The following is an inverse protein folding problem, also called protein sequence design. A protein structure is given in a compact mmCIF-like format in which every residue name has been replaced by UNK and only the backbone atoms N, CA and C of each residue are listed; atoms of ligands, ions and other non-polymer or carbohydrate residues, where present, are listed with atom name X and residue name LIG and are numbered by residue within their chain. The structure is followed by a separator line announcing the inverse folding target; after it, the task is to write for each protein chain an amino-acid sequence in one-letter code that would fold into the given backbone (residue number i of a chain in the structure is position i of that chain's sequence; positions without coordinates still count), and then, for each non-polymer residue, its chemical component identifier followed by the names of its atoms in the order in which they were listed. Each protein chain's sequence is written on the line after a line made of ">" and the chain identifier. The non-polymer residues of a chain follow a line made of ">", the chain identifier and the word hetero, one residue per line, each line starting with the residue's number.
data_IF_574242561679
#
_entry.id   IF_574242561679
#
_cell.length_a   1.000
_cell.length_b   1.000
_cell.length_c   1.000
_cell.angle_alpha   90.00
_cell.angle_beta   90.00
_cell.angle_gamma   90.00
#
_symmetry.space_group_name_H-M   'P 1'
#
loop_
_entity.id
_entity.type
_entity.pdbx_description
1 polymer ?
#
# COMPACT_ATOMS: atom_id res chain seq x y z
N UNK A 1 53.71 56.80 -54.81
CA UNK A 1 53.79 56.72 -53.48
C UNK A 1 52.83 56.93 -52.81
N UNK A 2 52.96 56.16 -51.74
CA UNK A 2 52.01 55.85 -50.81
C UNK A 2 50.35 55.75 -50.96
N UNK A 3 49.36 54.60 -51.07
CA UNK A 3 48.94 54.06 -49.99
C UNK A 3 47.42 53.30 -50.85
N UNK A 4 46.84 52.62 -50.10
CA UNK A 4 46.35 51.63 -48.73
C UNK A 4 46.32 50.38 -49.24
N UNK A 5 46.65 49.15 -48.81
CA UNK A 5 46.24 47.86 -48.20
C UNK A 5 44.68 47.76 -47.61
N UNK A 6 43.76 47.21 -47.91
CA UNK A 6 42.47 46.84 -47.68
C UNK A 6 42.47 45.40 -47.37
N UNK A 7 43.14 44.69 -46.90
CA UNK A 7 42.89 42.72 -47.07
C UNK A 7 41.01 42.75 -46.07
N UNK A 8 40.22 42.74 -47.13
CA UNK A 8 38.99 42.54 -46.16
C UNK A 8 39.08 40.31 -45.77
N UNK A 9 38.94 41.25 -44.54
CA UNK A 9 38.54 39.35 -43.49
C UNK A 9 37.61 38.99 -44.07
N UNK A 10 36.74 37.82 -44.60
CA UNK A 10 35.63 37.10 -44.49
C UNK A 10 35.84 36.37 -43.48
N UNK A 11 35.10 37.04 -42.48
CA UNK A 11 34.67 35.98 -41.08
C UNK A 11 33.89 35.25 -41.90
N UNK A 12 34.33 34.05 -42.24
CA UNK A 12 33.20 32.49 -42.37
C UNK A 12 31.77 32.58 -41.32
N UNK A 13 30.64 33.04 -41.47
CA UNK A 13 29.83 32.17 -40.23
C UNK A 13 29.97 30.98 -40.28
N UNK A 14 30.70 30.46 -39.83
CA UNK A 14 30.24 28.69 -39.49
C UNK A 14 29.15 28.85 -38.68
N UNK A 15 27.55 28.70 -39.10
CA UNK A 15 26.81 28.54 -38.22
C UNK A 15 26.85 26.77 -37.99
N UNK A 16 27.40 26.67 -36.72
CA UNK A 16 26.98 25.40 -36.10
C UNK A 16 25.52 25.21 -36.19
N UNK A 17 24.92 24.17 -36.48
CA UNK A 17 23.76 23.20 -36.70
C UNK A 17 23.72 22.77 -35.26
N UNK A 18 23.28 23.13 -34.34
CA UNK A 18 22.66 22.69 -33.16
C UNK A 18 22.16 21.47 -33.40
N UNK A 19 22.27 20.10 -33.87
CA UNK A 19 21.22 19.41 -33.56
C UNK A 19 20.95 18.71 -32.20
N UNK A 20 19.62 19.24 -31.95
CA UNK A 20 19.21 19.28 -30.72
C UNK A 20 18.56 17.38 -30.79
N UNK A 21 19.23 16.54 -30.40
CA UNK A 21 18.69 15.25 -30.65
C UNK A 21 17.52 15.45 -29.45
N UNK A 22 16.23 14.89 -30.23
CA UNK A 22 15.00 14.69 -29.43
C UNK A 22 15.47 13.27 -28.98
N UNK A 23 15.15 12.88 -27.69
CA UNK A 23 15.13 11.39 -26.84
C UNK A 23 14.10 10.98 -27.56
N UNK A 24 13.88 9.99 -28.45
CA UNK A 24 12.89 9.04 -28.62
C UNK A 24 12.81 8.23 -27.03
N UNK A 25 11.53 7.93 -27.11
CA UNK A 25 10.62 7.36 -25.95
C UNK A 25 11.01 6.32 -25.64
N UNK A 26 12.19 5.42 -25.95
CA UNK A 26 12.71 4.10 -25.76
C UNK A 26 13.37 4.06 -24.55
N UNK A 27 14.12 4.84 -24.20
CA UNK A 27 15.36 4.83 -23.03
C UNK A 27 14.65 4.50 -21.76
N UNK A 28 13.99 4.16 -21.30
CA UNK A 28 13.17 3.99 -20.03
C UNK A 28 13.22 2.49 -19.48
N UNK A 29 13.52 1.56 -20.45
CA UNK A 29 13.61 -0.31 -20.01
C UNK A 29 15.32 -0.69 -20.52
N UNK A 30 15.89 0.09 -19.50
CA UNK A 30 17.77 -0.98 -19.05
C UNK A 30 18.29 -0.11 -18.31
N UNK A 31 17.69 -0.01 -16.89
CA UNK A 31 18.36 0.55 -15.64
C UNK A 31 17.91 -0.40 -14.85
N UNK A 32 18.77 -1.53 -14.08
CA UNK A 32 18.85 -1.95 -12.53
C UNK A 32 18.20 -3.51 -12.53
N UNK A 33 18.79 -4.39 -12.90
CA UNK A 33 18.30 -6.08 -12.19
C UNK A 33 18.99 -6.27 -11.48
N UNK A 34 18.85 -5.66 -10.09
CA UNK A 34 18.58 -6.24 -8.59
C UNK A 34 18.38 -5.19 -7.75
N UNK A 35 16.98 -5.49 -7.44
CA UNK A 35 16.38 -4.59 -6.26
C UNK A 35 14.86 -5.89 -5.82
N UNK A 36 15.22 -6.59 -4.92
CA UNK A 36 14.17 -7.64 -3.54
C UNK A 36 13.05 -6.05 -3.50
N UNK A 37 12.34 -5.87 -3.98
CA UNK A 37 10.99 -4.86 -3.82
C UNK A 37 9.64 -5.28 -3.13
N UNK A 38 8.95 -4.53 -1.72
CA UNK A 38 8.07 -5.41 -1.41
C UNK A 38 6.63 -3.82 -2.29
N UNK A 39 5.75 -3.96 -1.64
CA UNK A 39 4.51 -4.15 -2.48
C UNK A 39 5.12 -4.17 -3.92
N UNK A 40 5.19 -5.30 -4.56
CA UNK A 40 5.81 -5.76 -6.06
C UNK A 40 5.84 -4.44 -6.60
N UNK A 41 7.16 -3.94 -7.02
CA UNK A 41 7.22 -3.08 -7.71
C UNK A 41 6.66 -1.65 -7.49
N UNK A 42 7.11 -1.42 -6.31
CA UNK A 42 5.99 -0.39 -5.14
C UNK A 42 7.35 0.30 -4.58
N UNK A 43 7.02 1.69 -4.84
CA UNK A 43 8.00 3.07 -3.84
C UNK A 43 7.73 2.75 -2.18
N UNK A 44 9.14 3.01 -2.03
CA UNK A 44 8.96 3.23 -0.73
C UNK A 44 8.56 4.33 0.26
N UNK A 45 7.56 4.45 1.20
CA UNK A 45 6.72 5.53 1.57
C UNK A 45 7.23 6.66 2.21
N UNK A 46 7.29 7.93 1.99
CA UNK A 46 8.11 9.30 2.75
C UNK A 46 7.14 9.58 3.24
N UNK A 47 7.75 10.39 4.40
CA UNK A 47 7.10 9.83 5.64
C UNK A 47 5.88 11.60 4.81
N UNK A 48 5.83 12.28 3.98
CA UNK A 48 5.03 13.18 3.76
C UNK A 48 3.87 12.10 2.94
N UNK A 49 3.91 10.84 2.19
CA UNK A 49 3.06 10.65 1.47
C UNK A 49 1.65 10.15 2.95
N UNK A 50 0.94 9.74 1.48
CA UNK A 50 -0.84 10.07 2.67
C UNK A 50 -0.55 8.34 3.14
N UNK A 51 0.33 7.25 2.94
CA UNK A 51 -0.09 5.84 2.75
C UNK A 51 0.74 6.17 4.40
N UNK A 52 1.66 6.84 4.54
CA UNK A 52 2.84 7.19 6.08
C UNK A 52 1.81 7.35 7.34
N UNK A 53 0.87 8.59 7.43
CA UNK A 53 -0.04 9.04 7.70
C UNK A 53 -1.48 8.10 8.59
N UNK A 54 -1.44 6.40 7.46
CA UNK A 54 -2.39 6.12 7.97
C UNK A 54 -2.31 4.55 8.30
N UNK A 55 -1.11 4.36 7.77
CA UNK A 55 -1.25 2.53 7.51
C UNK A 55 -0.06 2.04 8.80
N UNK A 56 -0.39 1.07 9.61
CA UNK A 56 0.48 1.10 10.75
C UNK A 56 1.01 -0.64 10.20
N UNK A 57 2.22 -1.67 11.04
CA UNK A 57 2.02 -2.42 11.09
C UNK A 57 1.85 -2.82 12.32
N UNK A 58 1.59 -4.20 11.99
CA UNK A 58 1.18 -5.31 13.19
C UNK A 58 2.22 -6.47 13.38
N UNK A 59 2.71 -6.70 14.30
CA UNK A 59 3.56 -7.59 15.19
C UNK A 59 3.05 -8.22 15.73
N UNK A 60 2.83 -9.75 15.81
CA UNK A 60 2.76 -11.01 16.84
C UNK A 60 3.55 -11.31 17.28
N UNK A 61 3.97 -11.32 18.40
CA UNK A 61 5.14 -11.78 19.23
C UNK A 61 4.86 -13.58 19.61
N UNK A 62 3.90 -13.85 19.48
CA UNK A 62 3.68 -15.59 19.52
C UNK A 62 3.65 -15.90 18.34
N UNK A 63 3.64 -15.43 17.32
CA UNK A 63 3.27 -16.31 15.86
C UNK A 63 4.37 -16.01 14.97
N UNK A 64 5.25 -14.73 15.39
CA UNK A 64 6.15 -14.10 14.82
C UNK A 64 5.49 -13.32 13.49
N UNK A 65 4.48 -13.58 13.29
CA UNK A 65 3.93 -12.72 12.28
C UNK A 65 3.69 -11.56 12.16
N UNK A 66 3.73 -10.95 11.05
CA UNK A 66 3.69 -9.82 10.13
C UNK A 66 2.82 -9.74 9.63
N UNK A 67 1.66 -8.40 10.09
CA UNK A 67 0.71 -7.72 8.95
C UNK A 67 0.82 -6.14 9.14
N UNK A 68 -0.05 -5.70 8.17
CA UNK A 68 -0.28 -4.47 7.93
C UNK A 68 -1.75 -4.02 8.77
N UNK A 69 -1.85 -3.00 9.15
CA UNK A 69 -3.33 -1.99 9.30
C UNK A 69 -3.69 -0.86 9.24
N UNK A 70 -4.35 -0.25 8.53
CA UNK A 70 -5.30 1.12 9.05
C UNK A 70 -5.47 2.00 9.82
N UNK A 71 -5.39 3.12 10.27
CA UNK A 71 -6.30 4.10 11.42
C UNK A 71 -7.52 4.63 10.52
N UNK A 72 -8.73 4.01 11.70
CA UNK A 72 -9.81 4.68 11.82
C UNK A 72 -10.17 5.99 12.67
N UNK A 73 -8.84 5.76 13.58
CA UNK A 73 -8.94 7.10 14.00
C UNK A 73 -7.69 7.02 15.07
N UNK A 74 -7.44 7.58 16.20
CA UNK A 74 -6.21 7.60 16.74
C UNK A 74 -6.42 6.53 17.93
N UNK A 75 -7.42 5.89 18.02
CA UNK A 75 -7.18 4.72 19.09
C UNK A 75 -7.94 3.10 17.82
N UNK A 76 -7.83 3.45 16.93
CA UNK A 76 -8.73 2.50 15.75
C UNK A 76 -8.30 1.94 14.75
N UNK A 77 -7.95 0.98 14.83
CA UNK A 77 -6.83 0.34 13.85
C UNK A 77 -7.97 -0.43 13.04
N UNK A 78 -8.50 -0.66 11.79
CA UNK A 78 -8.95 -2.09 10.89
C UNK A 78 -7.93 -2.88 10.28
N UNK A 79 -8.20 -3.60 9.84
CA UNK A 79 -7.18 -5.05 9.85
C UNK A 79 -8.22 -6.52 9.08
N UNK A 80 -7.45 -6.92 8.65
CA UNK A 80 -7.80 -8.64 8.07
C UNK A 80 -7.51 -9.29 9.44
N UNK A 81 -9.13 -10.12 9.36
CA UNK A 81 -9.50 -10.90 10.65
C UNK A 81 -8.41 -12.11 11.12
N UNK A 82 -7.82 -12.85 9.56
CA UNK A 82 -6.85 -13.75 9.66
C UNK A 82 -5.36 -13.18 10.29
N UNK A 83 -5.57 -11.98 10.29
CA UNK A 83 -4.25 -11.25 11.02
C UNK A 83 -3.79 -11.44 12.57
N UNK A 84 -5.67 -11.66 12.86
CA UNK A 84 -5.29 -11.19 14.58
C UNK A 84 -6.24 -12.24 15.53
N UNK A 85 -6.70 -13.17 14.54
CA UNK A 85 -7.75 -14.26 15.32
C UNK A 85 -7.32 -15.00 16.01
N UNK A 86 -5.82 -15.57 15.96
CA UNK A 86 -5.37 -16.51 17.06
C UNK A 86 -4.45 -15.57 17.91
N UNK A 87 -4.82 -14.06 17.28
CA UNK A 87 -3.64 -13.18 18.41
C UNK A 87 -4.38 -13.05 19.88
N UNK A 88 -3.70 -12.52 20.81
CA UNK A 88 -3.82 -12.03 22.07
C UNK A 88 -3.56 -10.46 21.97
N UNK A 89 -4.31 -9.75 22.69
CA UNK A 89 -4.08 -8.40 22.77
C UNK A 89 -2.43 -8.29 23.54
N UNK A 90 -2.09 -9.17 24.45
CA UNK A 90 -0.54 -9.00 25.02
C UNK A 90 0.07 -9.48 24.13
N UNK A 91 0.23 -10.57 23.04
CA UNK A 91 1.39 -10.67 22.20
C UNK A 91 1.20 -9.61 21.02
N UNK A 92 0.27 -8.73 20.66
CA UNK A 92 -0.10 -7.99 19.39
C UNK A 92 0.35 -6.35 20.02
N UNK A 93 1.61 -6.09 19.16
CA UNK A 93 1.71 -4.74 18.99
C UNK A 93 1.66 -3.94 17.72
N UNK A 94 1.44 -3.01 17.89
CA UNK A 94 1.25 -1.62 16.31
C UNK A 94 2.18 -0.88 16.75
N UNK A 95 2.54 -0.59 15.62
CA UNK A 95 4.05 0.09 15.40
C UNK A 95 3.66 0.94 14.22
N UNK A 96 4.20 2.15 14.71
CA UNK A 96 4.30 3.25 13.80
C UNK A 96 5.36 3.55 13.11
N UNK A 97 5.30 3.96 11.54
CA UNK A 97 6.36 4.21 11.27
C UNK A 97 6.99 5.69 11.26
N UNK A 98 8.05 5.85 11.84
CA UNK A 98 8.56 7.30 12.28
C UNK A 98 9.80 8.12 11.06
N UNK A 99 10.62 7.12 10.18
CA UNK A 99 11.61 7.15 9.73
C UNK A 99 11.97 6.21 8.82
N UNK A 100 12.62 6.70 7.94
CA UNK A 100 13.25 5.29 6.42
C UNK A 100 14.40 4.98 7.17
N UNK A 101 14.93 5.27 7.91
CA UNK A 101 16.29 4.26 8.96
C UNK A 101 15.62 3.57 10.33
N UNK A 102 15.82 2.97 10.52
CA UNK A 102 15.84 1.95 11.60
C UNK A 102 14.67 1.74 12.16
N UNK A 103 14.63 1.02 13.12
CA UNK A 103 13.60 0.45 14.22
C UNK A 103 13.64 1.21 15.50
N UNK A 104 15.04 1.83 15.63
CA UNK A 104 15.25 2.97 16.78
C UNK A 104 14.05 3.71 16.73
N UNK A 105 13.39 4.26 16.30
CA UNK A 105 12.30 5.48 15.81
C UNK A 105 11.37 5.36 16.09
N UNK A 106 11.02 3.98 15.72
CA UNK A 106 9.39 3.32 15.66
C UNK A 106 8.46 4.03 17.24
N UNK A 107 7.39 4.18 17.18
CA UNK A 107 6.32 4.50 18.16
C UNK A 107 5.70 3.23 18.26
N UNK A 108 5.37 2.63 19.45
CA UNK A 108 4.82 1.39 20.08
C UNK A 108 3.08 1.59 20.58
N UNK A 109 2.14 1.01 19.96
CA UNK A 109 0.81 0.90 20.64
C UNK A 109 0.46 0.03 21.16
N UNK A 110 0.50 -0.41 22.28
CA UNK A 110 -0.34 -2.08 23.03
C UNK A 110 -2.09 -2.05 22.64
N UNK A 111 -2.09 -3.24 22.55
CA UNK A 111 -3.85 -3.30 22.15
C UNK A 111 -4.32 -3.55 23.50
N UNK A 112 -5.45 -2.71 23.47
CA UNK A 112 -6.79 -2.66 24.52
C UNK A 112 -7.40 -4.11 24.36
N UNK A 113 -7.76 -3.89 22.93
CA UNK A 113 -9.05 -4.79 22.60
C UNK A 113 -8.52 -5.36 21.15
N UNK A 114 -9.02 -6.68 20.56
CA UNK A 114 -9.00 -7.20 19.42
C UNK A 114 -10.76 -7.48 19.48
N UNK A 115 -11.36 -7.17 17.85
CA UNK A 115 -12.55 -7.75 17.55
C UNK A 115 -12.82 -8.51 16.13
N UNK A 116 -12.50 -9.46 16.21
CA UNK A 116 -12.98 -10.06 14.98
C UNK A 116 -14.01 -10.28 14.29
N UNK A 117 -14.41 -9.64 13.14
CA UNK A 117 -15.66 -10.25 12.44
C UNK A 117 -16.19 -11.33 13.14
N UNK A 118 -17.76 -11.07 13.65
CA UNK A 118 -18.60 -12.82 14.38
C UNK A 118 -18.78 -13.93 13.33
N UNK A 119 -18.62 -13.36 11.81
CA UNK A 119 -19.05 -14.39 10.92
C UNK A 119 -17.87 -14.59 9.92
N UNK A 120 -16.76 -13.96 10.54
CA UNK A 120 -15.51 -14.63 10.03
C UNK A 120 -15.14 -16.20 10.10
N UNK A 121 -14.71 -16.60 8.79
CA UNK A 121 -14.54 -18.47 8.24
C UNK A 121 -13.36 -18.18 7.44
N UNK A 122 -12.70 -18.49 8.42
CA UNK A 122 -11.13 -18.80 7.91
C UNK A 122 -10.75 -19.76 6.49
N UNK A 123 -12.15 -20.98 6.48
CA UNK A 123 -11.93 -21.79 5.52
C UNK A 123 -12.56 -21.38 4.18
N UNK A 124 -13.22 -20.25 4.35
CA UNK A 124 -13.41 -19.45 3.35
C UNK A 124 -12.61 -18.20 2.76
N UNK A 125 -11.93 -18.06 1.44
CA UNK A 125 -11.05 -17.32 0.98
C UNK A 125 -12.11 -16.12 0.26
N UNK A 126 -13.02 -16.14 -0.57
CA UNK A 126 -13.90 -15.66 -0.70
C UNK A 126 -15.56 -15.33 0.24
N UNK A 127 -15.69 -13.85 0.21
CA UNK A 127 -16.96 -13.53 0.98
C UNK A 127 -16.97 -14.05 2.89
N UNK A 128 -15.52 -14.43 3.12
CA UNK A 128 -14.89 -15.25 4.34
C UNK A 128 -15.63 -14.18 5.95
N UNK A 129 -15.92 -12.69 5.41
CA UNK A 129 -15.75 -11.83 6.48
C UNK A 129 -14.29 -11.70 7.38
N UNK A 130 -13.14 -11.53 5.81
CA UNK A 130 -12.16 -11.11 6.56
C UNK A 130 -11.33 -9.79 7.15
N UNK A 131 -12.20 -9.19 8.06
CA UNK A 131 -11.95 -8.23 8.85
C UNK A 131 -12.24 -8.36 10.17
N UNK A 132 -11.45 -7.71 10.61
CA UNK A 132 -11.25 -7.29 12.64
C UNK A 132 -10.61 -5.62 12.82
N UNK A 133 -10.78 -5.66 14.16
CA UNK A 133 -10.69 -4.17 14.72
C UNK A 133 -10.00 -4.47 15.82
N UNK A 134 -9.10 -3.65 16.02
CA UNK A 134 -8.16 -3.27 16.70
C UNK A 134 -7.84 -2.21 17.43
N UNK A 135 -8.81 -2.34 18.77
CA UNK A 135 -8.41 -0.85 19.54
C UNK A 135 -7.13 -0.75 20.28
N UNK A 136 -6.99 0.45 20.07
CA UNK A 136 -5.61 1.07 20.73
C UNK A 136 -5.51 1.35 22.38
N UNK A 137 -4.49 0.92 22.89
CA UNK A 137 -4.55 1.31 24.58
C UNK A 137 -4.22 2.49 24.75
N UNK A 138 -3.09 3.35 24.05
CA UNK A 138 -2.54 4.65 23.71
C UNK A 138 -2.74 5.53 22.61
N UNK A 139 -3.20 6.48 22.53
CA UNK A 139 -2.93 7.14 21.09
C UNK A 139 -2.32 6.78 19.90
N UNK A 140 -2.11 6.64 18.94
CA UNK A 140 -1.83 6.94 17.43
C UNK A 140 -0.65 8.58 17.71
N UNK A 141 0.47 7.95 17.30
CA UNK A 141 1.37 9.71 17.30
C UNK A 141 0.64 10.86 16.71
N UNK A 142 0.38 11.99 16.86
CA UNK A 142 -0.03 12.99 16.00
C UNK A 142 -0.02 13.24 14.79
N UNK A 143 1.22 12.52 14.52
CA UNK A 143 1.41 12.68 12.95
C UNK A 143 0.79 11.68 11.94
N UNK A 144 -0.07 11.15 12.92
CA UNK A 144 -1.41 9.93 12.45
C UNK A 144 -2.36 10.24 11.50
N UNK A 145 -3.41 10.27 10.97
CA UNK A 145 -4.51 10.45 11.18
C UNK A 145 -5.72 9.01 11.10
N UNK A 146 -6.54 9.30 10.71
CA UNK A 146 -7.63 8.27 10.52
C UNK A 146 -7.83 8.59 8.96
N UNK A 147 -8.21 7.36 8.30
CA UNK A 147 -8.76 7.81 7.20
C UNK A 147 -9.90 7.74 7.14
N UNK A 148 -10.22 8.31 5.64
CA UNK A 148 -11.84 8.82 5.34
C UNK A 148 -12.47 7.69 4.41
N UNK A 149 -13.35 6.83 5.28
CA UNK A 149 -13.95 5.99 4.56
C UNK A 149 -14.71 6.33 3.09
N UNK A 150 -14.94 5.86 2.51
CA UNK A 150 -15.11 4.90 1.17
C UNK A 150 -16.50 5.18 0.92
N UNK A 151 -17.93 5.38 1.27
CA UNK A 151 -19.33 5.01 1.74
C UNK A 151 -19.87 4.70 0.13
N UNK A 152 -19.43 5.15 -0.68
CA UNK A 152 -20.10 5.17 -2.40
C UNK A 152 -18.95 4.42 -2.95
N UNK A 153 -19.14 2.87 -3.32
CA UNK A 153 -18.42 2.47 -4.02
C UNK A 153 -18.88 2.12 -5.73
N UNK A 154 -19.42 2.74 -5.46
CA UNK A 154 -19.84 2.87 -7.40
C UNK A 154 -19.18 3.71 -8.18
N UNK A 155 -18.07 4.73 -7.51
CA UNK A 155 -17.00 5.49 -7.98
C UNK A 155 -16.12 4.28 -8.30
N UNK A 156 -16.11 3.32 -8.11
CA UNK A 156 -15.08 2.15 -8.21
C UNK A 156 -15.23 1.24 -9.72
N UNK A 157 -14.75 1.46 -10.56
CA UNK A 157 -14.80 0.53 -12.01
C UNK A 157 -14.11 -0.64 -12.20
N UNK A 158 -13.88 -1.37 -13.36
CA UNK A 158 -13.25 -2.06 -13.44
C UNK A 158 -12.37 -1.43 -14.42
N UNK A 159 -10.75 -1.58 -14.62
CA UNK A 159 -9.91 -0.15 -14.84
C UNK A 159 -9.53 0.93 -13.50
N UNK A 160 -10.14 0.91 -12.88
CA UNK A 160 -9.89 2.07 -11.85
C UNK A 160 -8.64 2.14 -10.98
N UNK A 161 -7.67 2.74 -11.43
CA UNK A 161 -6.38 2.75 -10.27
C UNK A 161 -6.58 3.21 -8.93
N UNK A 162 -6.42 2.12 -8.24
CA UNK A 162 -6.05 2.23 -6.86
C UNK A 162 -4.35 2.07 -6.02
N UNK A 163 -4.59 2.63 -5.20
CA UNK A 163 -3.47 2.30 -4.07
C UNK A 163 -3.53 1.59 -3.23
N UNK A 164 -2.30 0.64 -3.02
CA UNK A 164 -2.32 -0.33 -1.75
C UNK A 164 -0.78 -0.04 -1.23
N UNK A 165 -1.01 -0.40 -0.31
CA UNK A 165 0.39 -0.20 1.03
C UNK A 165 0.24 -0.98 1.79
N UNK A 166 1.38 -1.58 2.75
CA UNK A 166 1.69 -2.39 3.27
C UNK A 166 3.25 -2.57 3.82
N UNK A 167 3.46 -3.17 4.94
CA UNK A 167 4.99 -3.70 5.12
C UNK A 167 5.43 -5.02 4.31
N UNK A 168 4.90 -6.20 3.84
CA UNK A 168 4.99 -7.20 3.25
C UNK A 168 6.00 -7.27 2.45
N UNK A 169 6.45 -8.58 2.44
CA UNK A 169 7.93 -9.27 1.64
C UNK A 169 7.33 -9.91 0.82
N UNK A 170 8.71 -9.67 -0.48
CA UNK A 170 9.20 -10.62 -1.45
C UNK A 170 9.97 -11.69 -0.85
N UNK A 171 9.79 -12.56 -0.30
CA UNK A 171 10.66 -13.71 0.32
C UNK A 171 11.46 -13.66 1.37
N UNK A 172 12.29 -14.06 1.77
CA UNK A 172 13.37 -14.21 3.29
C UNK A 172 14.29 -13.01 3.98
N UNK A 173 13.36 -11.95 3.17
CA UNK A 173 14.64 -10.74 3.69
C UNK A 173 15.02 -11.43 5.29
N UNK A 174 15.74 -10.11 5.84
CA UNK A 174 15.59 -10.08 7.19
C UNK A 174 14.97 -9.13 7.65
N UNK A 175 14.44 -9.05 8.97
CA UNK A 175 13.47 -8.82 9.70
C UNK A 175 13.60 -7.00 9.89
N UNK A 176 15.64 -6.62 9.61
CA UNK A 176 15.38 -5.34 9.70
C UNK A 176 14.81 -4.13 8.52
N UNK A 177 14.34 -5.08 7.75
CA UNK A 177 13.71 -3.92 6.73
C UNK A 177 12.20 -3.93 6.37
N UNK A 178 11.86 -3.63 7.27
CA UNK A 178 10.21 -3.25 7.16
C UNK A 178 9.89 -2.15 6.75
N UNK A 179 9.82 -1.66 5.87
CA UNK A 179 9.71 -0.16 5.54
C UNK A 179 7.90 -0.38 4.57
N UNK A 180 7.69 0.93 5.09
CA UNK A 180 6.09 1.07 4.65
C UNK A 180 6.40 1.41 2.78
N UNK A 181 5.60 0.72 2.11
CA UNK A 181 5.73 1.00 0.50
C UNK A 181 3.88 0.90 0.12
N UNK A 182 4.02 1.87 -1.01
CA UNK A 182 3.07 1.78 -1.73
C UNK A 182 2.77 1.63 -3.55
N UNK A 183 1.75 1.20 -3.97
CA UNK A 183 2.00 1.21 -5.19
C UNK A 183 0.86 1.21 -5.78
N UNK A 184 0.51 1.28 -7.11
CA UNK A 184 -0.79 1.47 -7.72
C UNK A 184 -1.01 0.21 -8.21
N UNK A 185 -2.51 -0.25 -8.13
CA UNK A 185 -2.71 -1.85 -8.43
C UNK A 185 -4.28 -1.24 -9.02
N UNK A 186 -4.51 -2.29 -10.01
CA UNK A 186 -5.90 -2.25 -10.80
C UNK A 186 -7.04 -2.80 -10.67
N UNK A 187 -8.50 -2.62 -10.59
CA UNK A 187 -9.37 -3.15 -10.07
C UNK A 187 -9.61 -4.27 -11.49
N UNK A 188 -9.90 -5.20 -11.30
CA UNK A 188 -10.12 -6.17 -12.28
C UNK A 188 -11.65 -6.18 -12.08
N UNK A 189 -12.06 -6.54 -11.06
CA UNK A 189 -13.20 -7.06 -11.05
C UNK A 189 -14.03 -6.07 -9.47
N UNK A 190 -15.09 -5.59 -9.13
CA UNK A 190 -15.77 -5.30 -8.09
C UNK A 190 -17.08 -5.94 -8.18
N UNK A 191 -17.54 -6.82 -8.72
CA UNK A 191 -18.95 -7.42 -8.87
C UNK A 191 -19.27 -8.89 -8.96
N UNK A 192 -18.01 -9.73 -8.83
CA UNK A 192 -17.96 -11.01 -8.67
C UNK A 192 -17.91 -11.33 -7.45
N UNK A 193 -17.92 -10.77 -6.14
CA UNK A 193 -18.36 -11.05 -4.96
C UNK A 193 -18.99 -9.48 -4.17
N UNK A 194 -19.82 -10.17 -3.26
CA UNK A 194 -20.35 -9.29 -2.51
C UNK A 194 -20.08 -7.97 -1.87
N UNK A 195 -18.85 -8.69 -1.25
CA UNK A 195 -17.68 -7.83 -0.25
C UNK A 195 -16.65 -7.99 -0.61
N UNK A 196 -16.11 -7.96 -1.47
CA UNK A 196 -14.68 -8.57 -1.93
C UNK A 196 -14.65 -7.45 -2.94
N UNK A 197 -13.22 -7.05 -3.17
CA UNK A 197 -12.91 -6.73 -4.72
C UNK A 197 -11.78 -7.78 -5.60
N UNK A 198 -11.60 -7.70 -6.87
CA UNK A 198 -10.71 -8.34 -7.43
C UNK A 198 -9.70 -6.78 -7.97
N UNK A 199 -8.51 -7.22 -8.13
CA UNK A 199 -7.26 -6.61 -8.15
C UNK A 199 -6.55 -7.66 -9.21
N UNK A 200 -6.00 -6.69 -10.46
CA UNK A 200 -5.65 -7.38 -11.19
C UNK A 200 -3.58 -6.53 -10.70
N UNK A 201 -2.77 -7.64 -10.57
CA UNK A 201 -0.77 -7.20 -10.22
C UNK A 201 -0.41 -7.47 -11.37
N UNK A 202 -1.03 -7.88 -12.53
CA UNK A 202 0.27 -8.90 -13.73
C UNK A 202 1.08 -7.87 -13.65
N UNK A 203 0.55 -6.74 -13.96
CA UNK A 203 1.19 -5.66 -14.77
C UNK A 203 1.67 -4.16 -13.56
N UNK A 204 1.09 -4.27 -12.68
CA UNK A 204 0.93 -3.32 -11.39
C UNK A 204 1.96 -3.66 -10.23
N UNK A 205 1.87 -3.02 -9.21
CA UNK A 205 2.42 -2.90 -7.77
C UNK A 205 1.22 -4.47 -7.42
N UNK A 206 2.07 -4.97 -6.70
CA UNK A 206 1.68 -6.16 -6.00
C UNK A 206 1.30 -6.58 -4.34
N UNK A 207 0.83 -7.18 -3.90
CA UNK A 207 0.66 -7.01 -2.26
C UNK A 207 1.02 -8.62 -2.14
N UNK A 208 1.61 -8.83 -1.06
CA UNK A 208 2.69 -10.01 -0.38
C UNK A 208 1.97 -10.33 0.79
N UNK A 209 3.72 -11.71 1.34
CA UNK A 209 3.40 -11.97 2.51
C UNK A 209 3.40 -10.99 3.19
N UNK A 210 2.71 -10.08 4.30
CA UNK A 210 2.33 -8.95 5.43
C UNK A 210 1.92 -7.83 4.66
N UNK A 211 1.81 -8.08 3.68
CA UNK A 211 0.65 -6.60 3.27
C UNK A 211 -0.55 -7.44 3.78
N UNK A 212 -0.84 -8.32 3.80
CA UNK A 212 -2.13 -8.45 4.25
C UNK A 212 -2.71 -7.66 5.56
N UNK A 213 -3.98 -7.34 5.86
CA UNK A 213 -4.74 -6.44 6.25
C UNK A 213 -4.52 -4.65 5.87
N UNK A 214 -3.60 -4.82 5.37
CA UNK A 214 -3.40 -3.53 4.95
C UNK A 214 -4.20 -2.76 4.05
N UNK A 215 -3.95 -1.30 3.59
CA UNK A 215 -5.04 -0.88 3.39
C UNK A 215 -4.86 -0.82 1.56
N UNK A 216 -6.06 -0.31 1.19
CA UNK A 216 -6.69 0.03 -0.57
C UNK A 216 -6.99 1.58 -0.15
N UNK A 217 -6.71 2.26 -0.92
CA UNK A 217 -7.39 3.85 -1.27
C UNK A 217 -7.65 4.22 -2.65
N UNK A 218 -8.71 4.78 -2.85
CA UNK A 218 -9.31 5.26 -4.39
C UNK A 218 -8.71 6.75 -3.75
N UNK A 219 -8.44 7.73 -5.10
CA UNK A 219 -8.44 9.05 -5.04
C UNK A 219 -9.80 9.29 -5.60
N UNK A 220 -10.52 10.26 -4.80
CA UNK A 220 -11.34 11.07 -6.07
C UNK A 220 -11.18 12.72 -5.40
N UNK A 221 -11.78 13.46 -6.40
CA UNK A 221 -11.98 14.46 -6.19
C UNK A 221 -10.57 15.30 -5.37
N UNK A 222 -9.68 14.67 -5.69
CA UNK A 222 -8.10 15.10 -4.80
C UNK A 222 -8.02 14.77 -3.24
N UNK A 223 -9.13 13.93 -3.12
CA UNK A 223 -8.89 13.32 -1.08
C UNK A 223 -9.00 11.89 -1.75
N UNK A 224 -8.01 10.94 -1.15
CA UNK A 224 -7.92 9.77 -0.89
C UNK A 224 -9.13 9.11 0.04
N UNK A 225 -9.77 8.13 0.14
CA UNK A 225 -10.49 7.68 0.89
C UNK A 225 -10.30 6.12 0.79
N UNK A 226 -10.15 5.33 2.11
CA UNK A 226 -10.17 4.10 2.12
C UNK A 226 -11.36 3.13 1.76
N UNK A 227 -10.59 2.25 0.78
CA UNK A 227 -11.50 1.38 0.19
C UNK A 227 -11.84 -0.24 0.85
N UNK A 228 -10.36 -0.40 1.20
CA UNK A 228 -10.82 -1.80 1.52
C UNK A 228 -9.57 -2.44 2.23
N UNK A 229 -9.61 -3.98 3.09
CA UNK A 229 -8.55 -4.65 3.90
C UNK A 229 -7.91 -5.57 2.77
N UNK A 230 -6.76 -5.68 2.72
CA UNK A 230 -5.95 -6.67 1.91
C UNK A 230 -6.05 -7.86 2.66
N UNK A 231 -7.09 -8.76 1.65
CA UNK A 231 -7.60 -10.31 2.54
C UNK A 231 -5.92 -11.13 1.94
N UNK A 232 -5.83 -11.63 0.99
CA UNK A 232 -4.92 -12.58 0.25
C UNK A 232 -4.89 -12.48 -1.51
N UNK A 233 -4.05 -12.86 -1.34
CA UNK A 233 -3.63 -13.32 -2.92
C UNK A 233 -3.86 -14.24 -3.36
N UNK A 234 -4.59 -14.40 -4.53
CA UNK A 234 -5.25 -15.58 -5.41
C UNK A 234 -4.09 -15.76 -6.62
N UNK A 235 -3.72 -17.10 -6.30
CA UNK A 235 -2.80 -17.48 -7.16
C UNK A 235 -3.07 -19.01 -7.83
N UNK A 236 -2.55 -19.13 -9.03
CA UNK A 236 -2.58 -20.44 -9.72
C UNK A 236 -1.42 -21.79 -8.55
N UNK A 237 -2.18 -22.85 -9.18
CA UNK A 237 -0.74 -23.71 -7.74
C UNK A 237 0.06 -24.09 -9.27
N UNK A 238 0.28 -23.47 -9.92
CA UNK A 238 1.60 -23.24 -11.29
C UNK A 238 2.02 -22.00 -11.17
N UNK A 239 2.29 -20.43 -10.25
CA UNK A 239 2.28 -19.34 -10.66
C UNK A 239 3.76 -19.42 -9.83
N UNK A 240 4.21 -18.77 -11.09
CA UNK A 240 5.82 -18.10 -10.85
C UNK A 240 6.03 -16.81 -10.05
N UNK A 241 5.19 -16.47 -9.49
CA UNK A 241 5.04 -15.23 -8.59
C UNK A 241 3.67 -14.81 -8.02
N UNK A 242 3.41 -15.33 -6.98
CA UNK A 242 1.96 -15.55 -6.26
C UNK A 242 1.33 -14.13 -5.85
N UNK A 243 3.07 -13.31 -5.72
CA UNK A 243 2.24 -11.26 -5.28
C UNK A 243 2.52 -10.46 -6.66
N UNK A 244 1.84 -11.50 -8.03
CA UNK A 244 1.45 -10.75 -9.49
C UNK A 244 0.57 -11.17 -10.05
N UNK A 245 -0.37 -12.14 -9.48
CA UNK A 245 -1.62 -12.52 -10.11
C UNK A 245 -2.68 -11.79 -9.53
N UNK A 246 -3.67 -12.19 -8.55
CA UNK A 246 -4.63 -11.56 -8.43
C UNK A 246 -4.75 -10.70 -6.41
N UNK A 247 -5.10 -10.27 -6.41
CA UNK A 247 -5.34 -9.73 -5.11
C UNK A 247 -6.97 -9.44 -4.35
N UNK A 248 -7.26 -10.19 -3.46
CA UNK A 248 -8.67 -10.11 -2.49
C UNK A 248 -9.02 -8.79 -1.64
N UNK A 249 -9.92 -7.79 -2.46
CA UNK A 249 -9.52 -6.77 -1.00
C UNK A 249 -11.27 -6.97 -0.60
N UNK A 250 -11.35 -7.34 1.33
CA UNK A 250 -12.71 -6.96 1.39
C UNK A 250 -12.88 -5.53 1.53
N UNK A 251 -14.36 -5.27 1.54
CA UNK A 251 -14.78 -3.51 1.02
C UNK A 251 -14.74 -3.48 2.53
N UNK A 252 -14.53 -2.45 2.58
CA UNK A 252 -14.52 -1.05 4.06
C UNK A 252 -16.53 -1.01 4.21
N UNK A 253 -16.81 -0.78 3.14
CA UNK A 253 -18.52 -0.49 3.07
C UNK A 253 -19.27 -1.45 3.43
N UNK A 254 -19.09 -2.62 2.75
CA UNK A 254 -19.83 -3.84 3.45
C UNK A 254 -20.36 -4.30 4.91
N UNK A 255 -18.96 -3.69 5.92
CA UNK A 255 -19.29 -3.54 6.78
C UNK A 255 -19.45 -2.48 7.96
N UNK A 256 -19.29 -1.31 7.03
CA UNK A 256 -19.99 -0.25 8.25
C UNK A 256 -21.06 -0.43 9.22
N UNK A 257 -22.15 -0.68 8.99
CA UNK A 257 -23.10 -1.29 10.12
C UNK A 257 -22.64 -2.04 11.04
N UNK A 258 -21.60 -3.21 10.89
CA UNK A 258 -20.63 -3.65 11.90
C UNK A 258 -20.37 -3.14 12.35
N UNK A 259 -18.95 -2.14 12.12
CA UNK A 259 -18.39 -1.33 12.22
C UNK A 259 -18.98 -0.24 13.39
N UNK A 260 -19.95 0.27 13.19
CA UNK A 260 -20.76 0.74 14.07
C UNK A 260 -21.46 0.64 15.05
N UNK A 261 -21.65 -0.74 15.04
CA UNK A 261 -22.44 -1.57 15.61
C UNK A 261 -21.24 -2.05 17.29
N UNK A 262 -20.26 -2.40 16.71
CA UNK A 262 -19.23 -2.50 17.75
C UNK A 262 -18.97 -1.27 18.27
N UNK A 263 -18.75 -0.34 17.61
CA UNK A 263 -18.39 1.16 18.39
C UNK A 263 -19.69 1.67 19.51
N UNK A 264 -20.71 1.35 19.05
CA UNK A 264 -21.39 1.51 19.94
C UNK A 264 -21.83 0.97 21.29
N UNK A 265 -21.09 0.02 21.14
CA UNK A 265 -20.86 -1.28 22.02
C UNK A 265 -19.68 -1.25 22.94
N UNK A 266 -18.90 -0.11 23.01
CA UNK A 266 -17.60 0.06 23.64
C UNK A 266 -17.69 0.80 24.70
#
# INVERSE_FOLDING_TARGET
>A
MVRIFRIILLLGFITTFFTACSKSSEDILSQNQNSSTKIVDGHVASISDYASKVTVLLYDSNNKGVCTGALLSPYLVITAAHCVDDSSRDSLTVVFHQNNSSFENEKFARVNKIIVHERYDAGKEEDGNDIALVMLKDSAPGTYEGVKLLTDVSVINENSLILVAGFGRYNSAAAGDLKLRWGYSKVESNTVYSKEILLDQSFYSGVCKGDSGGPVFVKSNNTWYYLGVISSALYSRNSKDFCKETALITKASAYYDWMLGVLKSL
#
